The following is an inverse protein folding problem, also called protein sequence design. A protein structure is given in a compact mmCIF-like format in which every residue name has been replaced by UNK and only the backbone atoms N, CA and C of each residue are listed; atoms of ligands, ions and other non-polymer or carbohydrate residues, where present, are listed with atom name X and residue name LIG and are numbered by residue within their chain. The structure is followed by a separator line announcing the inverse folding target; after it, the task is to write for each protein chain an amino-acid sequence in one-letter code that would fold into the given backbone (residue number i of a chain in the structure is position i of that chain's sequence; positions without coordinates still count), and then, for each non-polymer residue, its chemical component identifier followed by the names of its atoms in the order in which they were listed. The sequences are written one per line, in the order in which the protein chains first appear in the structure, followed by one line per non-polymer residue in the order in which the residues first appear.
data_IF_227082654248
#
_entry.id   IF_227082654248
#
_cell.length_a   1.000
_cell.length_b   1.000
_cell.length_c   1.000
_cell.angle_alpha   90.00
_cell.angle_beta   90.00
_cell.angle_gamma   90.00
#
_symmetry.space_group_name_H-M   'P 1'
#
loop_
_entity.id
_entity.type
_entity.pdbx_description
1 polymer ?
#
# COMPACT_ATOMS: atom_id res chain seq x y z
N UNK A 1 14.45 -39.78 8.91
CA UNK A 1 14.52 -38.58 8.85
C UNK A 1 14.48 -37.71 8.95
N UNK A 2 13.26 -37.42 9.78
CA UNK A 2 12.28 -36.25 9.83
C UNK A 2 12.78 -35.10 9.85
N UNK A 3 12.00 -34.32 8.67
CA UNK A 3 12.19 -33.06 8.19
C UNK A 3 11.53 -32.30 9.19
N UNK A 4 11.73 -31.75 10.08
CA UNK A 4 11.52 -30.60 10.96
C UNK A 4 10.41 -29.82 10.05
N UNK A 5 8.79 -29.62 10.53
CA UNK A 5 7.82 -29.19 10.00
C UNK A 5 7.99 -27.98 11.05
N UNK A 6 8.65 -27.00 10.49
CA UNK A 6 9.51 -25.42 11.15
C UNK A 6 8.03 -24.20 10.67
N UNK A 7 7.21 -24.86 11.00
CA UNK A 7 6.10 -24.06 11.45
C UNK A 7 6.60 -22.63 11.59
N UNK A 8 7.49 -21.59 11.88
CA UNK A 8 7.34 -20.38 11.95
C UNK A 8 5.72 -19.97 12.27
N UNK A 9 5.02 -19.98 12.79
CA UNK A 9 4.02 -19.20 13.08
C UNK A 9 4.37 -18.11 13.98
N UNK A 10 5.08 -16.76 12.85
CA UNK A 10 5.35 -15.65 13.40
C UNK A 10 3.59 -15.04 13.65
N UNK A 11 3.43 -15.10 15.14
CA UNK A 11 1.87 -14.37 15.34
C UNK A 11 1.76 -13.15 14.38
N UNK A 12 0.61 -12.90 14.11
CA UNK A 12 -0.46 -11.58 13.61
C UNK A 12 -0.45 -11.19 15.11
N UNK A 13 -0.17 -9.88 14.74
CA UNK A 13 -0.52 -8.52 15.62
C UNK A 13 -2.33 -7.92 15.15
N UNK A 14 -2.94 -8.85 16.08
CA UNK A 14 -4.58 -8.12 15.87
C UNK A 14 -4.18 -6.37 16.18
N UNK A 15 -5.34 -5.99 15.17
CA UNK A 15 -5.94 -4.59 14.98
C UNK A 15 -7.32 -4.74 14.99
N UNK A 16 -7.87 -4.68 16.26
CA UNK A 16 -9.23 -4.43 16.59
C UNK A 16 -10.04 -2.97 16.89
N UNK A 17 -11.50 -3.15 16.03
CA UNK A 17 -12.45 -2.47 15.73
C UNK A 17 -13.56 -2.53 16.11
N UNK A 18 -14.19 -1.58 16.49
CA UNK A 18 -15.72 -1.51 16.92
C UNK A 18 -16.80 -1.25 16.10
N UNK A 19 -16.28 -1.55 14.37
CA UNK A 19 -16.99 -1.50 13.74
C UNK A 19 -17.60 -2.96 13.10
N UNK A 20 -18.48 -3.62 13.09
CA UNK A 20 -19.09 -4.98 12.66
C UNK A 20 -18.79 -5.21 11.65
N UNK A 21 -18.08 -4.50 10.35
CA UNK A 21 -17.41 -4.67 9.41
C UNK A 21 -16.38 -4.07 8.95
N UNK A 22 -15.73 -4.54 7.73
CA UNK A 22 -14.79 -3.46 6.90
C UNK A 22 -15.15 -3.60 5.44
N UNK A 23 -16.16 -1.92 5.38
CA UNK A 23 -16.00 -2.07 4.07
C UNK A 23 -14.66 -1.99 2.61
N UNK A 24 -15.24 -1.99 1.60
CA UNK A 24 -14.21 -1.94 0.37
C UNK A 24 -13.45 -0.37 0.85
N UNK A 25 -14.19 0.48 0.87
CA UNK A 25 -12.96 1.95 1.38
C UNK A 25 -12.70 1.89 2.11
N UNK A 26 -12.89 1.53 3.65
CA UNK A 26 -12.11 1.72 4.84
C UNK A 26 -10.72 0.41 4.19
N UNK A 27 -10.54 -0.27 3.69
CA UNK A 27 -9.63 -1.83 3.12
C UNK A 27 -8.93 -0.66 2.49
N UNK A 28 -9.20 -0.27 1.43
CA UNK A 28 -8.21 0.74 0.18
C UNK A 28 -7.91 1.66 0.98
N UNK A 29 -8.90 2.65 1.99
CA UNK A 29 -7.65 3.85 2.83
C UNK A 29 -6.49 2.97 3.68
N UNK A 30 -6.92 1.99 4.60
CA UNK A 30 -5.94 1.41 5.21
C UNK A 30 -4.57 1.01 4.69
N UNK A 31 -4.85 0.67 3.63
CA UNK A 31 -3.55 0.05 2.64
C UNK A 31 -2.93 0.75 2.17
N UNK A 32 -3.67 2.16 1.40
CA UNK A 32 -3.05 3.11 0.97
C UNK A 32 -2.29 4.01 1.83
N UNK A 33 -2.61 4.13 3.03
CA UNK A 33 -2.18 4.72 4.33
C UNK A 33 -0.89 4.39 4.91
N UNK A 34 -1.10 2.75 5.32
CA UNK A 34 0.20 1.76 5.10
C UNK A 34 1.51 1.76 4.08
N UNK A 35 0.82 1.85 3.07
CA UNK A 35 1.75 1.92 1.63
C UNK A 35 2.65 3.55 2.09
N UNK A 36 2.07 4.54 1.74
CA UNK A 36 2.62 5.98 2.48
C UNK A 36 3.70 5.82 3.69
N UNK A 37 2.92 5.55 4.45
CA UNK A 37 3.87 4.74 5.78
C UNK A 37 5.45 4.54 5.54
N UNK A 38 5.11 3.27 5.08
CA UNK A 38 6.11 2.33 4.63
C UNK A 38 6.97 2.96 3.40
N UNK A 39 6.42 3.63 2.14
CA UNK A 39 7.62 4.71 1.88
C UNK A 39 8.56 5.88 2.41
N UNK A 40 7.67 6.04 3.16
CA UNK A 40 8.13 7.16 3.94
C UNK A 40 9.33 6.77 5.12
N UNK A 41 9.10 6.19 6.05
CA UNK A 41 9.52 5.58 7.06
C UNK A 41 11.09 4.81 6.36
N UNK A 42 11.07 4.25 5.20
CA UNK A 42 11.74 4.02 4.35
C UNK A 42 12.86 4.60 3.62
N UNK A 43 12.56 5.97 3.65
CA UNK A 43 13.41 7.06 3.28
C UNK A 43 13.43 6.76 1.15
N UNK A 44 12.00 6.30 0.85
CA UNK A 44 11.47 6.16 -0.33
C UNK A 44 11.09 7.45 -0.86
N UNK A 45 10.64 8.09 -0.46
CA UNK A 45 10.37 9.39 -0.70
C UNK A 45 10.74 10.32 0.63
N UNK A 46 10.89 11.62 0.06
CA UNK A 46 11.49 12.86 1.15
C UNK A 46 9.91 13.31 2.40
N UNK A 47 9.46 12.76 2.21
CA UNK A 47 8.38 13.72 3.30
C UNK A 47 7.07 13.07 2.71
N UNK A 48 6.04 12.87 3.79
CA UNK A 48 5.00 12.26 3.99
C UNK A 48 4.31 12.16 2.72
N UNK A 49 3.42 11.38 1.94
CA UNK A 49 2.67 11.11 0.42
C UNK A 49 2.06 12.29 0.65
N UNK A 50 1.23 12.71 1.74
CA UNK A 50 0.29 14.03 1.31
C UNK A 50 1.11 15.53 0.90
N UNK A 51 2.52 15.79 1.57
CA UNK A 51 2.95 16.54 0.88
C UNK A 51 3.70 16.23 -0.23
N UNK A 52 3.83 15.21 -0.43
CA UNK A 52 4.49 15.41 -1.79
C UNK A 52 3.46 15.52 -2.81
N UNK A 53 2.53 15.47 -2.95
CA UNK A 53 1.22 15.19 -3.61
C UNK A 53 1.01 16.55 -3.67
N UNK A 54 0.99 17.35 -2.58
CA UNK A 54 0.83 18.42 -2.56
C UNK A 54 1.73 19.55 -2.93
N UNK A 55 2.92 19.01 -2.83
CA UNK A 55 4.18 19.80 -3.67
C UNK A 55 4.15 19.51 -4.50
N UNK A 56 3.67 18.20 -5.64
CA UNK A 56 3.51 18.18 -7.18
C UNK A 56 2.45 19.15 -7.82
N UNK A 57 1.02 18.86 -7.00
CA UNK A 57 -0.03 19.63 -7.64
C UNK A 57 0.77 21.23 -7.76
N UNK A 58 1.22 22.02 -6.65
CA UNK A 58 1.56 23.01 -6.34
C UNK A 58 2.56 23.48 -7.93
N UNK A 59 3.20 22.39 -7.99
CA UNK A 59 4.53 22.60 -9.28
C UNK A 59 3.96 22.39 -10.99
N UNK A 60 3.06 21.32 -10.79
CA UNK A 60 1.90 21.66 -12.04
C UNK A 60 1.25 22.80 -11.91
N UNK A 61 0.77 23.35 -11.25
CA UNK A 61 -0.44 24.21 -11.31
C UNK A 61 0.53 25.66 -11.62
N UNK A 62 1.83 26.10 -10.74
CA UNK A 62 2.98 26.93 -11.08
C UNK A 62 3.32 27.24 -12.76
N UNK A 63 3.59 25.82 -13.18
CA UNK A 63 4.13 25.66 -14.56
C UNK A 63 2.87 26.38 -15.72
N UNK A 64 1.61 25.89 -15.22
CA UNK A 64 0.32 26.17 -16.27
C UNK A 64 0.53 27.77 -16.23
N UNK A 65 0.92 28.66 -14.82
CA UNK A 65 0.42 30.08 -14.71
C UNK A 65 1.71 30.47 -15.69
N UNK A 66 2.83 30.00 -15.63
CA UNK A 66 4.19 30.35 -15.96
C UNK A 66 4.21 29.92 -17.72
N UNK A 67 3.23 29.15 -18.40
CA UNK A 67 2.60 28.70 -19.78
C UNK A 67 1.91 30.00 -20.19
N UNK A 68 0.44 29.93 -19.39
CA UNK A 68 -0.34 31.53 -19.92
C UNK A 68 0.65 32.91 -19.65
N UNK A 69 1.48 33.26 -19.24
CA UNK A 69 2.28 34.62 -18.54
C UNK A 69 3.31 34.59 -19.62
N UNK A 70 4.03 33.65 -20.31
CA UNK A 70 4.61 33.60 -21.14
C UNK A 70 4.28 33.97 -22.65
N UNK A 71 3.02 32.87 -22.77
CA UNK A 71 1.92 33.45 -23.90
C UNK A 71 1.38 34.84 -24.10
N UNK A 72 1.54 35.39 -22.70
CA UNK A 72 0.86 37.03 -23.02
C UNK A 72 1.78 38.06 -22.84
N UNK A 73 3.06 37.60 -22.64
CA UNK A 73 4.53 38.40 -22.28
C UNK A 73 5.01 39.46 -23.79
N UNK A 74 4.57 39.46 -24.58
CA UNK A 74 5.11 40.63 -25.48
C UNK A 74 5.12 41.87 -25.42
N UNK A 75 4.37 42.38 -24.40
CA UNK A 75 5.54 43.85 -23.83
C UNK A 75 5.82 43.67 -22.55
N UNK A 76 6.48 42.94 -22.71
CA UNK A 76 7.86 42.95 -20.73
C UNK A 76 8.92 42.64 -21.51
N UNK A 77 9.63 43.62 -20.25
CA UNK A 77 10.73 43.47 -20.72
C UNK A 77 11.99 42.39 -20.29
N UNK A 78 12.92 42.44 -21.25
CA UNK A 78 13.61 40.87 -21.47
C UNK A 78 14.39 40.46 -20.06
N UNK A 79 14.58 41.00 -19.84
CA UNK A 79 15.02 40.62 -17.58
C UNK A 79 13.71 39.77 -17.40
N UNK A 80 12.37 40.50 -17.12
CA UNK A 80 11.36 39.77 -16.66
C UNK A 80 11.27 38.41 -17.55
N UNK A 81 11.34 38.34 -18.84
CA UNK A 81 11.10 37.31 -19.86
C UNK A 81 12.10 36.30 -19.21
N UNK A 82 13.20 36.73 -19.27
CA UNK A 82 14.90 35.68 -19.19
C UNK A 82 14.14 35.01 -17.14
N UNK A 83 14.07 35.98 -16.56
CA UNK A 83 13.59 35.28 -15.35
C UNK A 83 12.73 34.33 -15.19
N UNK A 84 11.42 34.55 -15.55
CA UNK A 84 10.05 33.45 -16.15
C UNK A 84 10.41 32.54 -16.95
N UNK A 85 11.77 32.55 -17.92
CA UNK A 85 11.87 31.17 -18.83
C UNK A 85 12.75 30.49 -17.62
N UNK A 86 13.97 31.21 -16.67
CA UNK A 86 14.86 30.50 -15.71
C UNK A 86 13.62 29.54 -15.08
N UNK A 87 12.75 30.08 -14.04
CA UNK A 87 11.99 29.39 -13.38
C UNK A 87 11.23 28.26 -13.73
N UNK A 88 10.35 28.75 -14.89
CA UNK A 88 9.97 27.86 -15.44
C UNK A 88 10.69 26.42 -16.04
N UNK A 89 11.78 26.65 -16.42
CA UNK A 89 13.21 25.07 -16.39
C UNK A 89 13.17 24.59 -14.94
N UNK A 90 13.51 25.17 -13.68
CA UNK A 90 13.28 24.66 -12.39
C UNK A 90 12.38 23.93 -12.19
N UNK A 91 10.95 24.56 -12.18
CA UNK A 91 9.70 24.36 -12.08
C UNK A 91 8.88 22.65 -12.84
N UNK A 92 9.58 22.75 -13.88
CA UNK A 92 9.82 21.84 -15.34
C UNK A 92 10.57 20.51 -14.44
N UNK A 93 12.00 20.77 -13.92
CA UNK A 93 12.85 19.80 -13.43
C UNK A 93 12.38 19.48 -11.94
N UNK A 94 11.61 20.35 -11.25
CA UNK A 94 10.67 19.63 -9.94
C UNK A 94 9.72 18.64 -10.49
N UNK A 95 8.75 19.03 -11.39
CA UNK A 95 7.84 18.10 -11.85
C UNK A 95 8.15 16.97 -12.43
N UNK A 96 9.09 16.71 -13.47
CA UNK A 96 10.07 15.96 -13.83
C UNK A 96 10.92 14.69 -12.86
N UNK A 97 11.18 15.01 -11.63
CA UNK A 97 11.94 14.63 -10.42
C UNK A 97 10.68 13.38 -9.91
N UNK A 98 9.44 14.45 -9.47
CA UNK A 98 8.19 13.42 -9.00
C UNK A 98 7.30 12.85 -9.40
N UNK A 99 7.25 13.02 -10.93
CA UNK A 99 6.25 12.79 -11.73
C UNK A 99 6.06 10.97 -11.84
N UNK A 100 7.27 10.24 -12.07
CA UNK A 100 7.55 8.81 -12.45
C UNK A 100 6.88 8.30 -11.15
N UNK A 101 7.06 8.81 -9.88
CA UNK A 101 7.13 8.29 -8.64
C UNK A 101 5.60 8.38 -7.98
N UNK A 102 4.75 10.06 -7.94
CA UNK A 102 3.42 10.27 -8.40
C UNK A 102 2.24 9.48 -9.27
N UNK A 103 2.82 9.56 -10.51
CA UNK A 103 1.76 8.58 -11.80
C UNK A 103 1.93 7.03 -11.27
N UNK A 104 3.15 6.13 -10.45
CA UNK A 104 2.94 5.01 -10.13
C UNK A 104 2.00 4.91 -8.73
N UNK A 105 2.36 5.59 -7.86
CA UNK A 105 1.08 6.00 -6.74
C UNK A 105 0.14 5.78 -7.15
N UNK A 106 -0.71 7.12 -8.08
CA UNK A 106 -1.99 7.29 -8.40
C UNK A 106 -2.37 5.66 -9.51
N UNK A 107 -1.69 5.26 -10.38
CA UNK A 107 -1.94 3.72 -10.83
C UNK A 107 -2.10 2.94 -9.88
N UNK A 108 -1.24 2.80 -9.18
CA UNK A 108 -1.52 1.40 -8.00
C UNK A 108 -2.97 1.67 -6.87
N UNK A 109 -2.87 2.69 -6.62
CA UNK A 109 -4.59 3.82 -6.05
C UNK A 109 -5.42 2.59 -6.86
N UNK A 110 -5.93 3.29 -8.30
CA UNK A 110 -6.33 2.75 -9.17
C UNK A 110 -6.22 1.40 -9.11
N UNK A 111 -5.36 0.75 -9.45
CA UNK A 111 -5.55 -0.74 -9.43
C UNK A 111 -5.76 -1.48 -7.94
N UNK A 112 -5.52 -1.13 -7.13
CA UNK A 112 -5.93 -1.47 -5.72
C UNK A 112 -7.04 -1.46 -5.09
N UNK A 113 -8.13 -0.10 -5.87
CA UNK A 113 -9.38 -0.11 -5.95
C UNK A 113 -10.27 -0.69 -6.56
N UNK A 114 -9.62 -1.07 -8.47
CA UNK A 114 -10.08 -1.89 -9.13
C UNK A 114 -10.28 -3.03 -8.46
N UNK A 115 -9.60 -3.84 -7.51
CA UNK A 115 -9.01 -4.99 -7.11
C UNK A 115 -10.04 -5.36 -6.07
N UNK A 116 -10.38 -4.70 -5.19
CA UNK A 116 -11.10 -4.60 -3.83
C UNK A 116 -12.15 -4.54 -4.62
N UNK A 117 -12.84 -3.75 -5.32
CA UNK A 117 -13.93 -3.52 -6.22
C UNK A 117 -14.53 -5.27 -6.66
N UNK A 118 -13.43 -6.12 -7.44
CA UNK A 118 -13.83 -7.52 -8.09
C UNK A 118 -13.66 -8.12 -6.85
N UNK A 119 -12.77 -8.13 -6.01
CA UNK A 119 -12.85 -9.63 -5.08
C UNK A 119 -12.66 -8.41 -3.25
N UNK A 120 -14.20 -8.17 -3.24
CA UNK A 120 -14.82 -7.78 -2.27
C UNK A 120 -13.82 -8.31 -0.87
N UNK A 121 -14.01 -9.61 -0.76
CA UNK A 121 -13.23 -10.14 0.97
C UNK A 121 -11.91 -10.33 0.32
N UNK A 122 -11.00 -9.33 0.12
CA UNK A 122 -10.04 -10.16 0.28
C UNK A 122 -8.89 -9.65 1.10
N UNK A 123 -8.27 -11.34 1.36
CA UNK A 123 -8.00 -12.18 2.58
C UNK A 123 -6.93 -10.91 2.87
N UNK A 124 -5.55 -11.44 2.25
CA UNK A 124 -4.34 -11.00 2.26
C UNK A 124 -4.31 -9.88 1.07
N UNK A 125 -3.18 -8.73 1.69
CA UNK A 125 -2.14 -7.75 1.13
C UNK A 125 -0.76 -8.39 1.18
N UNK A 126 0.36 -8.25 0.61
CA UNK A 126 1.48 -8.04 1.32
C UNK A 126 2.15 -7.16 0.32
N UNK A 127 2.74 -5.87 1.24
CA UNK A 127 3.71 -5.12 0.75
C UNK A 127 4.98 -5.05 0.80
N UNK A 128 5.80 -5.60 -0.15
CA UNK A 128 7.11 -6.01 -0.55
C UNK A 128 8.41 -5.21 -0.69
N UNK A 129 8.88 -4.70 0.08
CA UNK A 129 9.99 -3.40 -0.47
C UNK A 129 11.51 -4.51 -0.80
N UNK A 130 11.97 -3.88 -1.44
CA UNK A 130 13.41 -4.74 -2.23
C UNK A 130 13.58 -5.03 -3.52
N UNK A 131 14.46 -5.29 -4.09
CA UNK A 131 15.03 -5.36 -5.49
C UNK A 131 13.84 -6.33 -7.03
N UNK A 132 13.46 -7.01 -5.57
CA UNK A 132 12.24 -7.86 -6.11
C UNK A 132 11.38 -8.20 -5.45
N UNK A 133 10.06 -8.83 -5.64
CA UNK A 133 9.36 -10.11 -4.88
C UNK A 133 10.10 -11.15 -3.84
N UNK A 134 11.05 -11.71 -4.94
CA UNK A 134 11.63 -12.69 -4.22
C UNK A 134 12.74 -12.56 -3.68
N UNK A 135 13.14 -11.32 -3.43
CA UNK A 135 14.44 -10.71 -2.85
C UNK A 135 14.09 -9.71 -1.58
N UNK A 136 13.21 -9.54 -0.93
CA UNK A 136 12.49 -8.86 -0.27
C UNK A 136 13.57 -8.17 0.92
N UNK A 137 13.82 -6.99 0.95
CA UNK A 137 14.36 -6.40 2.43
C UNK A 137 13.51 -6.39 3.48
N UNK A 138 12.02 -6.23 3.52
CA UNK A 138 10.92 -5.78 3.94
C UNK A 138 9.65 -6.56 3.40
N UNK A 139 8.68 -7.16 4.50
CA UNK A 139 7.57 -7.51 4.04
C UNK A 139 6.38 -7.07 5.35
N UNK A 140 5.66 -6.44 4.33
CA UNK A 140 4.20 -6.02 5.32
C UNK A 140 3.20 -7.04 5.01
N UNK A 141 2.56 -7.62 5.83
CA UNK A 141 1.62 -8.58 5.44
C UNK A 141 0.18 -7.76 5.67
N UNK A 142 -1.16 -7.23 5.08
CA UNK A 142 -2.18 -7.00 6.03
C UNK A 142 -3.19 -8.30 5.94
N UNK A 143 -4.07 -9.03 6.55
CA UNK A 143 -5.40 -9.49 6.51
C UNK A 143 -6.51 -9.01 7.30
N UNK A 144 -7.15 -8.95 6.48
CA UNK A 144 -8.58 -8.93 7.22
C UNK A 144 -9.55 -9.77 6.91
N UNK A 145 -9.97 -10.06 7.84
CA UNK A 145 -11.08 -10.97 8.10
C UNK A 145 -12.01 -9.74 8.19
N UNK A 146 -13.29 -10.37 7.20
CA UNK A 146 -14.84 -10.56 7.80
C UNK A 146 -14.66 -8.88 6.52
N UNK A 147 -14.57 -9.13 5.51
CA UNK A 147 -15.31 -7.69 4.19
C UNK A 147 -16.91 -8.55 4.15
N UNK A 148 -17.69 -7.25 4.76
CA UNK A 148 -18.84 -7.41 4.37
C UNK A 148 -19.95 -6.46 4.28
N UNK A 149 -19.21 -5.42 3.31
CA UNK A 149 -20.38 -4.05 2.80
C UNK A 149 -19.75 -3.49 1.67
N UNK A 150 -20.24 -3.66 0.58
CA UNK A 150 -19.98 -2.95 -0.61
C UNK A 150 -20.01 -1.65 -0.58
N UNK A 151 -19.50 -0.50 -0.48
CA UNK A 151 -19.91 1.00 -0.19
C UNK A 151 -19.87 1.46 -1.65
N UNK A 152 -20.63 2.12 -2.38
CA UNK A 152 -20.06 2.49 -3.87
C UNK A 152 -19.33 3.82 -3.58
N UNK A 153 -19.08 4.27 -2.33
CA UNK A 153 -17.91 5.76 -2.64
C UNK A 153 -16.87 5.09 -1.71
N UNK A 154 -15.92 5.61 -2.26
CA UNK A 154 -14.42 5.31 -1.33
C UNK A 154 -14.36 7.18 -0.76
N UNK A 155 -15.31 7.51 -0.19
CA UNK A 155 -14.76 8.82 0.75
C UNK A 155 -13.98 8.04 2.24
N UNK A 156 -13.34 9.10 2.88
CA UNK A 156 -12.60 8.11 3.66
C UNK A 156 -13.01 8.61 5.38
N UNK A 157 -13.42 7.64 5.78
CA UNK A 157 -13.98 7.20 6.90
C UNK A 157 -13.40 7.40 8.21
N UNK A 158 -14.23 7.40 9.24
CA UNK A 158 -13.37 7.85 10.53
C UNK A 158 -12.70 6.12 10.85
N UNK A 159 -13.32 5.35 10.58
CA UNK A 159 -12.76 4.06 11.16
C UNK A 159 -11.74 4.06 10.12
N UNK A 160 -11.36 4.17 8.90
CA UNK A 160 -9.91 4.20 7.94
C UNK A 160 -9.32 4.76 8.89
N UNK A 161 -9.28 6.17 9.02
CA UNK A 161 -8.10 6.75 9.92
C UNK A 161 -8.03 6.24 11.15
N UNK A 162 -8.82 5.85 12.48
CA UNK A 162 -8.58 5.20 13.33
C UNK A 162 -7.59 3.70 13.22
N UNK A 163 -7.95 3.09 12.01
CA UNK A 163 -7.69 1.80 12.24
C UNK A 163 -6.16 1.65 10.96
N UNK A 164 -5.49 2.89 10.71
CA UNK A 164 -4.24 3.70 9.89
C UNK A 164 -3.68 3.80 10.92
N UNK A 165 -4.30 4.50 12.24
CA UNK A 165 -3.31 5.04 12.89
C UNK A 165 -3.01 3.83 13.90
N UNK A 166 -4.03 2.92 13.96
CA UNK A 166 -3.58 1.96 14.97
C UNK A 166 -2.33 0.96 14.30
N UNK A 167 -2.73 1.06 12.97
CA UNK A 167 -1.71 -0.06 12.32
C UNK A 167 -0.70 0.50 12.11
N UNK A 168 -0.43 1.63 11.70
CA UNK A 168 0.87 2.43 12.05
C UNK A 168 1.34 2.18 13.51
N UNK A 169 0.64 3.01 14.27
CA UNK A 169 1.42 2.88 16.10
C UNK A 169 2.29 1.31 15.80
N UNK A 170 1.08 0.47 15.94
CA UNK A 170 1.67 -0.81 15.61
C UNK A 170 2.88 -1.81 14.97
N UNK A 171 3.43 -0.91 13.40
CA UNK A 171 4.33 -0.87 12.84
C UNK A 171 5.67 -0.12 13.78
N UNK A 172 5.24 0.57 14.00
CA UNK A 172 6.07 1.39 14.69
C UNK A 172 6.74 0.99 15.64
N UNK A 173 5.82 0.02 16.65
CA UNK A 173 6.10 -0.41 18.27
C UNK A 173 7.06 -1.75 17.55
N UNK A 174 6.80 -2.55 16.48
CA UNK A 174 7.27 -3.44 16.34
C UNK A 174 8.66 -3.17 15.51
N UNK A 175 9.15 -2.14 15.55
CA UNK A 175 10.61 -1.53 14.81
C UNK A 175 10.72 -1.37 13.47
N UNK A 176 9.22 -1.07 12.48
CA UNK A 176 9.41 -0.70 11.42
C UNK A 176 10.07 0.71 10.68
N UNK A 177 11.09 0.98 10.22
CA UNK A 177 11.95 1.86 9.97
C UNK A 177 13.04 1.90 11.02
N UNK A 178 13.13 0.89 11.98
CA UNK A 178 14.73 0.95 12.79
C UNK A 178 15.98 0.76 11.77
N UNK A 179 15.90 0.58 10.72
CA UNK A 179 17.17 -0.04 9.77
C UNK A 179 17.60 0.95 9.33
N UNK A 180 19.06 0.83 8.85
CA UNK A 180 19.76 2.18 8.43
C UNK A 180 19.32 2.42 6.61
N UNK A 181 19.51 3.32 6.24
CA UNK A 181 18.82 3.20 5.05
C UNK A 181 20.03 3.02 4.15
N UNK A 182 19.17 2.17 2.54
CA UNK A 182 19.96 1.18 2.20
C UNK A 182 19.89 1.65 0.46
N UNK A 183 19.15 2.77 0.57
CA UNK A 183 19.22 3.70 -0.85
C UNK A 183 17.66 3.44 -1.46
N UNK A 184 17.11 4.05 -2.41
CA UNK A 184 15.85 3.80 -3.45
C UNK A 184 15.96 2.26 -3.67
N UNK A 185 15.03 1.50 -3.26
CA UNK A 185 14.46 0.43 -3.87
C UNK A 185 13.38 0.19 -4.16
N UNK A 186 12.72 -1.00 -4.54
CA UNK A 186 10.96 -0.72 -5.23
C UNK A 186 9.85 -1.25 -4.20
N UNK A 187 8.92 -1.06 -4.26
CA UNK A 187 7.66 -1.22 -3.04
C UNK A 187 6.63 -2.00 -4.64
N UNK A 188 6.68 -3.46 -4.14
CA UNK A 188 5.55 -4.12 -5.06
C UNK A 188 4.28 -4.46 -4.33
N UNK A 189 3.71 -4.25 -4.55
CA UNK A 189 1.86 -4.57 -3.71
C UNK A 189 1.72 -6.46 -4.78
N UNK A 190 1.03 -6.93 -3.79
CA UNK A 190 0.59 -8.72 -3.92
C UNK A 190 -0.55 -8.77 -3.44
N UNK A 191 -1.63 -9.29 -3.70
CA UNK A 191 -3.03 -9.82 -3.48
C UNK A 191 -3.52 -10.94 -3.29
N UNK A 192 -3.95 -11.37 -2.46
CA UNK A 192 -4.13 -12.49 -2.76
C UNK A 192 -5.56 -13.25 -3.54
N UNK A 193 -6.12 -13.61 -4.06
CA UNK A 193 -7.42 -13.44 -4.83
C UNK A 193 -7.52 -15.05 -5.42
N UNK A 194 -8.95 -15.18 -6.69
CA UNK A 194 -9.76 -16.63 -6.82
C UNK A 194 -8.58 -16.42 -8.22
N UNK A 195 -8.21 -17.33 -8.20
CA UNK A 195 -7.78 -17.72 -9.79
C UNK A 195 -8.19 -17.46 -10.57
N UNK A 196 -9.56 -17.73 -11.00
CA UNK A 196 -10.47 -16.70 -11.95
C UNK A 196 -10.56 -15.29 -11.91
N UNK A 197 -9.93 -14.33 -10.97
CA UNK A 197 -9.47 -13.15 -11.20
C UNK A 197 -9.01 -12.15 -12.34
N UNK A 198 -9.91 -11.61 -13.14
CA UNK A 198 -9.17 -11.10 -14.71
C UNK A 198 -8.95 -9.54 -14.40
N UNK A 199 -7.90 -9.30 -14.23
CA UNK A 199 -7.43 -8.00 -14.06
C UNK A 199 -5.83 -7.42 -15.20
N UNK A 200 -5.77 -8.03 -16.05
CA UNK A 200 -4.64 -8.26 -16.64
C UNK A 200 -3.78 -7.00 -17.10
N UNK A 201 -4.63 -5.83 -17.29
CA UNK A 201 -3.88 -4.56 -17.23
C UNK A 201 -3.32 -4.33 -15.95
N UNK A 202 -3.62 -4.81 -14.61
CA UNK A 202 -3.16 -4.33 -13.42
C UNK A 202 -2.50 -5.46 -12.94
N UNK A 203 -2.46 -6.24 -12.54
CA UNK A 203 -1.94 -7.73 -12.14
C UNK A 203 -2.05 -8.82 -12.89
N UNK A 204 -0.54 -9.54 -12.24
CA UNK A 204 -0.10 -10.89 -12.65
C UNK A 204 0.07 -11.57 -12.12
N UNK A 205 -0.66 -12.90 -12.74
CA UNK A 205 -1.10 -14.46 -11.46
C UNK A 205 0.63 -14.66 -11.28
N UNK A 206 0.71 -15.08 -10.10
CA UNK A 206 2.01 -15.67 -9.41
C UNK A 206 1.40 -17.15 -8.71
N UNK A 207 1.14 -17.74 -9.02
CA UNK A 207 1.02 -19.18 -9.19
C UNK A 207 1.69 -19.78 -8.25
N UNK A 208 2.95 -19.77 -8.84
CA UNK A 208 4.43 -20.43 -7.62
C UNK A 208 5.21 -19.21 -7.16
N UNK A 209 4.49 -17.87 -6.76
CA UNK A 209 4.89 -17.09 -5.88
C UNK A 209 5.04 -18.01 -4.63
N UNK A 210 6.39 -18.57 -3.62
CA UNK A 210 6.84 -18.59 -2.40
C UNK A 210 7.72 -17.31 -1.60
N UNK A 211 7.02 -16.92 -0.54
CA UNK A 211 7.35 -15.89 0.20
C UNK A 211 9.07 -16.34 0.08
N UNK A 212 9.80 -15.60 0.75
CA UNK A 212 11.44 -15.35 0.87
C UNK A 212 11.91 -15.58 2.17
N UNK A 213 12.03 -17.59 2.59
CA UNK A 213 11.61 -17.74 4.12
C UNK A 213 12.99 -16.71 5.32
N UNK A 214 14.30 -16.31 4.67
CA UNK A 214 14.90 -15.46 5.68
C UNK A 214 14.65 -14.13 5.73
N UNK A 215 13.26 -13.29 5.40
CA UNK A 215 13.04 -12.11 6.02
C UNK A 215 11.53 -12.23 6.33
N UNK A 216 11.71 -11.59 7.88
CA UNK A 216 10.14 -11.68 8.72
C UNK A 216 9.51 -10.67 8.46
N UNK A 217 8.65 -10.99 7.76
CA UNK A 217 6.91 -10.28 7.77
C UNK A 217 6.81 -9.64 8.90
N UNK A 218 6.21 -8.20 9.02
CA UNK A 218 5.31 -7.54 10.09
C UNK A 218 3.53 -8.16 9.33
N UNK A 219 3.40 -8.69 10.21
CA UNK A 219 1.84 -9.27 10.27
C UNK A 219 1.02 -8.59 10.67
N UNK A 220 -0.13 -7.78 10.14
CA UNK A 220 -0.86 -7.24 10.91
C UNK A 220 -2.51 -8.01 10.48
N UNK A 221 -3.32 -8.22 11.65
CA UNK A 221 -4.65 -9.02 10.90
C UNK A 221 -5.49 -8.18 11.47
N UNK A 222 -6.62 -7.81 10.84
CA UNK A 222 -7.57 -6.60 11.18
C UNK A 222 -9.05 -7.24 11.42
N UNK A 223 -9.36 -7.08 12.87
CA UNK A 223 -10.71 -8.03 13.37
C UNK A 223 -11.67 -6.55 13.77
N UNK A 224 -12.72 -7.33 13.04
CA UNK A 224 -14.24 -6.55 13.89
C UNK A 224 -15.06 -7.69 14.66
N UNK A 225 -15.14 -6.59 15.98
CA UNK A 225 -15.50 -7.49 17.19
C UNK A 225 -16.75 -7.71 17.33
N UNK A 226 -17.28 -8.24 16.22
CA UNK A 226 -18.69 -8.54 16.93
C UNK A 226 -19.06 -10.30 16.49
N UNK A 227 -18.24 -10.56 15.27
CA UNK A 227 -18.72 -12.17 15.12
C UNK A 227 -17.72 -13.57 16.19
N UNK A 228 -16.92 -12.56 17.31
CA UNK A 228 -15.88 -13.25 18.04
C UNK A 228 -16.90 -14.09 19.02
N UNK A 229 -17.76 -13.62 18.95
CA UNK A 229 -19.02 -13.65 20.34
C UNK A 229 -20.01 -14.84 19.53
N UNK A 230 -20.14 -15.66 18.73
CA UNK A 230 -21.14 -16.60 18.02
C UNK A 230 -20.06 -18.32 18.33
N UNK A 231 -18.33 -18.23 18.30
CA UNK A 231 -17.73 -18.96 18.16
C UNK A 231 -17.73 -19.59 19.54
N UNK A 232 -17.60 -18.78 20.83
CA UNK A 232 -17.73 -18.85 22.18
C UNK A 232 -18.88 -18.99 22.84
N UNK A 233 -19.91 -19.61 22.39
CA UNK A 233 -21.35 -19.65 22.19
C UNK A 233 -22.16 -21.07 22.52
N UNK A 234 -21.03 -22.31 22.53
CA UNK A 234 -21.68 -23.36 22.78
C UNK A 234 -21.33 -24.51 23.23
N UNK A 235 -22.49 -24.44 24.12
CA UNK A 235 -21.72 -25.70 24.97
C UNK A 235 -22.02 -26.66 24.55
N UNK A 236 -20.81 -28.06 24.95
CA UNK A 236 -20.55 -29.23 24.42
C UNK A 236 -21.61 -30.44 24.59
N UNK A 237 -22.43 -30.97 23.56
CA UNK A 237 -22.84 -32.33 23.38
C UNK A 237 -22.96 -32.92 22.24
N UNK A 238 -22.39 -33.95 22.01
CA UNK A 238 -22.07 -34.62 20.67
C UNK A 238 -23.45 -34.96 20.32
N UNK A 239 -23.22 -34.55 18.69
CA UNK A 239 -24.08 -35.74 17.29
C UNK A 239 -23.69 -35.03 16.17
N UNK A 240 -23.12 -35.89 15.28
CA UNK A 240 -22.91 -35.79 13.95
C UNK A 240 -23.86 -34.86 13.26
N UNK A 241 -23.64 -33.91 12.87
CA UNK A 241 -23.74 -33.16 11.81
C UNK A 241 -22.72 -32.46 11.04
N UNK A 242 -22.12 -33.45 9.92
CA UNK A 242 -21.27 -33.17 9.00
C UNK A 242 -22.05 -33.22 7.99
N UNK A 243 -21.71 -31.12 7.22
CA UNK A 243 -22.77 -30.67 6.14
C UNK A 243 -22.85 -28.87 6.72
N UNK A 244 -21.93 -28.95 5.91
CA UNK A 244 -21.69 -27.03 5.33
C UNK A 244 -20.85 -26.14 5.91
N UNK A 245 -19.99 -26.27 6.27
CA UNK A 245 -18.59 -24.97 6.43
C UNK A 245 -17.60 -25.40 5.16
N UNK A 246 -17.70 -26.81 4.39
CA UNK A 246 -16.75 -26.47 3.34
C UNK A 246 -17.30 -25.79 1.93
N UNK A 247 -17.14 -24.53 2.86
CA UNK A 247 -17.55 -23.61 1.14
C UNK A 247 -16.23 -23.20 0.81
N UNK A 248 -15.55 -24.45 -0.41
CA UNK A 248 -14.86 -24.09 -0.83
C UNK A 248 -13.47 -23.77 -0.95
N UNK A 249 -12.77 -24.72 -0.59
CA UNK A 249 -11.00 -24.70 -0.58
C UNK A 249 -10.68 -23.07 -1.75
N UNK A 250 -10.83 -22.19 -1.48
CA UNK A 250 -10.92 -21.13 -2.60
C UNK A 250 -9.72 -21.37 -3.37
N UNK A 251 -9.65 -21.52 -4.78
CA UNK A 251 -8.18 -21.67 -5.04
C UNK A 251 -7.62 -20.01 -4.95
N UNK A 252 -6.89 -19.79 -4.12
CA UNK A 252 -6.42 -18.59 -4.00
C UNK A 252 -4.83 -18.54 -4.33
N UNK A 253 -4.66 -17.65 -5.39
CA UNK A 253 -3.25 -17.35 -5.97
C UNK A 253 -2.98 -15.93 -5.36
N UNK A 254 -1.53 -15.82 -5.46
CA UNK A 254 -0.76 -14.53 -5.69
C UNK A 254 -1.16 -13.86 -6.87
N UNK A 255 -1.62 -12.38 -6.84
CA UNK A 255 -1.48 -11.36 -7.91
C UNK A 255 -0.63 -10.31 -7.68
N UNK A 256 0.68 -10.22 -8.67
CA UNK A 256 1.33 -9.04 -8.27
C UNK A 256 0.49 -7.48 -9.03
N UNK A 257 0.77 -6.37 -8.19
CA UNK A 257 -0.15 -5.26 -9.21
C UNK A 257 1.49 -5.33 -10.13
N UNK A 258 1.21 -4.76 -11.56
CA UNK A 258 2.17 -3.88 -12.53
C UNK A 258 2.74 -2.99 -11.61
N UNK A 259 2.27 -2.34 -11.23
CA UNK A 259 2.63 -0.51 -11.15
C UNK A 259 3.64 -1.14 -9.26
N UNK A 260 4.72 -0.16 -9.93
CA UNK A 260 6.16 -0.79 -8.98
C UNK A 260 6.27 0.96 -8.86
N UNK A 261 5.93 1.02 -7.54
CA UNK A 261 6.73 2.74 -6.63
C UNK A 261 8.10 2.56 -6.73
N UNK A 262 8.95 3.08 -7.36
CA UNK A 262 10.39 2.98 -7.20
C UNK A 262 10.47 4.61 -6.57
N UNK A 263 11.39 4.32 -5.13
CA UNK A 263 12.16 5.13 -4.57
C UNK A 263 12.65 6.38 -5.02
N UNK A 264 12.41 7.75 -4.55
CA UNK A 264 13.21 8.65 -4.95
C UNK A 264 14.27 8.62 -4.76
N UNK A 265 16.04 9.22 -4.99
CA UNK A 265 17.61 9.09 -4.62
C UNK A 265 17.17 10.41 -3.87
N UNK A 266 17.25 9.96 -2.05
CA UNK A 266 17.87 10.50 -0.78
C UNK A 266 18.61 11.50 -0.92
N UNK A 267 18.97 12.96 -0.91
CA UNK A 267 19.72 13.99 -0.63
C UNK A 267 20.47 13.95 0.95
N UNK A 268 20.62 13.16 1.12
CA UNK A 268 21.29 13.12 2.33
C UNK A 268 22.80 12.72 2.20
N UNK A 269 23.77 13.81 2.05
CA UNK A 269 24.64 13.58 2.52
C UNK A 269 25.67 12.46 3.05
N UNK A 270 26.78 12.17 2.47
CA UNK A 270 27.48 10.96 3.08
C UNK A 270 27.42 11.68 4.25
N UNK A 271 27.50 10.91 6.06
CA UNK A 271 28.31 11.26 7.37
C UNK A 271 29.59 11.08 6.94
N UNK A 272 30.06 12.85 7.09
CA UNK A 272 31.59 13.14 6.95
C UNK A 272 32.21 12.28 8.19
N UNK A 273 33.16 11.70 8.11
CA UNK A 273 34.22 11.00 8.89
C UNK A 273 35.11 11.61 9.28
#
# INVERSE_FOLDING_TARGET
MDEGEGSSDMEFTNIDTAAESLDISTVFHVVTDILGFILFMHQQISSVLQDITQEFNELRAEYKELEVELAQSEMKAISTRRKQAARKREVKMGIRRLEKTMNSVSNLKTALQLMISEVPNVEKISMVLGPSPLRPLYVYELCFSHGRTVSGDYSRSKVAESLSRKAIRTLISRGAGSNSYTGPTKLFLLVKAPSSLNLPLHFLPKREFRQYKKTVPFRLKFRCRTHDLEMNGQPNDGASSIGLLDTEAKDLIWFQCRHTIKGLPSRTSAPED
#
